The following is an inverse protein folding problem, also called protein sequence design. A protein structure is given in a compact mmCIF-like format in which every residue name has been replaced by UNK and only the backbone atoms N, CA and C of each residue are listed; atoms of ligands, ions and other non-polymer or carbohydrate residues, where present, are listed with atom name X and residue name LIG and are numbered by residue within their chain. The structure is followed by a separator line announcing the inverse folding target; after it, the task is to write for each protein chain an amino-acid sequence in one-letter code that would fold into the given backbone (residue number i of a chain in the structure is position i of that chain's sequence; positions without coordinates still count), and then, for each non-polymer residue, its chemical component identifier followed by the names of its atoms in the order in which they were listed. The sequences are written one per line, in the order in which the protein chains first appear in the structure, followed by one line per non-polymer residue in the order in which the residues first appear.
data_IF_848604410449
#
_entry.id   IF_848604410449
#
_cell.length_a   1.000
_cell.length_b   1.000
_cell.length_c   1.000
_cell.angle_alpha   90.00
_cell.angle_beta   90.00
_cell.angle_gamma   90.00
#
_symmetry.space_group_name_H-M   'P 1'
#
loop_
_entity.id
_entity.type
_entity.pdbx_description
1 polymer ?
#
# COMPACT_ATOMS: atom_id res chain seq x y z
N UNK A 1 2.38 12.05 -8.43
CA UNK A 1 1.59 11.34 -7.92
C UNK A 1 -0.14 11.02 -8.15
N UNK A 2 -0.83 10.16 -9.11
CA UNK A 2 -2.07 9.73 -9.58
C UNK A 2 -2.79 9.59 -8.32
N UNK A 3 -3.01 10.64 -7.34
CA UNK A 3 -4.09 10.20 -6.19
C UNK A 3 -5.60 9.43 -6.45
N UNK A 4 -6.21 9.37 -7.72
CA UNK A 4 -7.39 8.97 -7.96
C UNK A 4 -6.86 7.42 -7.80
N UNK A 5 -6.03 7.14 -8.88
CA UNK A 5 -5.46 5.57 -9.02
C UNK A 5 -5.34 5.30 -7.66
N UNK A 6 -4.06 5.69 -6.80
CA UNK A 6 -3.72 5.25 -5.67
C UNK A 6 -4.39 4.26 -4.82
N UNK A 7 -5.88 5.72 -4.85
CA UNK A 7 -7.06 5.27 -4.39
C UNK A 7 -8.57 4.19 -4.83
N UNK A 8 -8.34 3.93 -5.89
CA UNK A 8 -8.81 3.11 -6.44
C UNK A 8 -8.12 1.74 -6.29
N UNK A 9 -6.58 1.59 -6.26
CA UNK A 9 -5.98 0.80 -6.29
C UNK A 9 -5.83 -0.03 -4.81
N UNK A 10 -6.17 0.91 -3.98
CA UNK A 10 -5.95 0.62 -2.36
C UNK A 10 -7.86 0.00 -2.14
N UNK A 11 -8.88 0.97 -2.46
CA UNK A 11 -10.02 -0.04 -2.43
C UNK A 11 -10.08 -1.20 -2.96
N UNK A 12 -9.41 -1.17 -4.06
CA UNK A 12 -9.33 -3.01 -4.35
C UNK A 12 -8.64 -4.00 -3.54
N UNK A 13 -7.37 -3.75 -2.61
CA UNK A 13 -6.87 -3.86 -1.81
C UNK A 13 -7.22 -4.30 -0.75
N UNK A 14 -8.67 -3.89 -0.30
CA UNK A 14 -9.32 -3.63 0.55
C UNK A 14 -10.72 -4.39 0.41
N UNK A 15 -11.24 -4.55 -0.42
CA UNK A 15 -12.42 -5.15 -0.96
C UNK A 15 -11.67 -6.80 -1.17
N UNK A 16 -10.42 -6.98 -1.63
CA UNK A 16 -9.86 -8.36 -1.91
C UNK A 16 -9.53 -8.61 -0.45
N UNK A 17 -9.81 -7.88 1.08
CA UNK A 17 -9.30 -8.00 2.38
C UNK A 17 -10.11 -9.10 2.82
N UNK A 18 -11.47 -9.77 1.85
CA UNK A 18 -12.18 -11.17 2.96
C UNK A 18 -11.16 -12.18 2.44
N UNK A 19 -9.77 -11.88 1.87
CA UNK A 19 -9.16 -12.92 1.99
C UNK A 19 -7.39 -12.82 2.88
N UNK A 20 -7.79 -11.36 3.74
CA UNK A 20 -7.17 -11.16 4.72
C UNK A 20 -6.78 -12.16 6.03
N UNK A 21 -8.15 -13.06 6.02
CA UNK A 21 -8.39 -14.28 6.93
C UNK A 21 -6.91 -15.29 6.87
N UNK A 22 -6.77 -15.08 5.06
CA UNK A 22 -5.51 -16.39 5.10
C UNK A 22 -4.03 -15.48 5.55
N UNK A 23 -4.14 -14.17 5.65
CA UNK A 23 -2.54 -13.61 5.81
C UNK A 23 -2.63 -13.51 7.58
N UNK A 24 -1.44 -13.55 7.95
CA UNK A 24 -0.88 -13.89 9.15
C UNK A 24 -0.56 -12.54 10.31
N UNK A 25 -1.08 -12.19 11.52
CA UNK A 25 -1.45 -11.50 11.90
C UNK A 25 -0.26 -10.34 11.44
N UNK A 26 0.60 -10.47 11.61
CA UNK A 26 1.94 -9.48 11.33
C UNK A 26 1.97 -8.74 10.16
N UNK A 27 1.23 -9.69 9.31
CA UNK A 27 1.16 -9.41 8.03
C UNK A 27 0.18 -8.43 7.35
N UNK A 28 -0.99 -8.76 8.39
CA UNK A 28 -2.50 -8.21 8.25
C UNK A 28 -2.14 -6.47 8.99
N UNK A 29 -1.49 -6.41 9.74
CA UNK A 29 -0.77 -5.10 11.11
C UNK A 29 -0.43 -4.61 9.57
N UNK A 30 0.85 -5.07 8.95
CA UNK A 30 1.84 -4.38 7.96
C UNK A 30 0.50 -3.51 6.57
N UNK A 31 -0.41 -4.51 6.68
CA UNK A 31 -0.88 -3.94 5.12
C UNK A 31 -2.00 -3.23 5.82
N UNK A 32 -2.50 -2.92 7.10
CA UNK A 32 -3.15 -2.06 7.45
C UNK A 32 -2.45 -0.84 7.79
N UNK A 33 -1.49 -0.70 8.32
CA UNK A 33 -0.40 0.22 8.66
C UNK A 33 -0.21 1.02 7.34
N UNK A 34 0.19 0.16 6.35
CA UNK A 34 0.57 0.88 5.09
C UNK A 34 -1.15 1.70 4.19
N UNK A 35 -2.23 1.04 4.67
CA UNK A 35 -3.09 1.88 4.06
C UNK A 35 -3.62 2.96 4.76
N UNK A 36 -2.75 2.96 6.06
CA UNK A 36 -3.19 4.14 6.67
C UNK A 36 -2.28 5.13 6.49
N UNK A 37 -1.33 4.44 6.26
CA UNK A 37 -0.48 5.94 5.90
C UNK A 37 -0.22 5.95 4.21
N UNK A 38 -0.81 5.12 3.64
CA UNK A 38 -1.19 5.82 2.64
C UNK A 38 -2.36 6.87 2.26
N UNK A 39 -3.14 6.59 3.10
CA UNK A 39 -4.53 7.27 3.10
C UNK A 39 -4.18 8.84 3.15
N UNK A 40 -3.22 8.80 4.38
CA UNK A 40 -3.02 10.14 5.16
C UNK A 40 -2.52 11.10 3.86
N UNK A 41 -1.62 10.44 2.90
CA UNK A 41 -0.97 11.23 1.97
C UNK A 41 -1.62 11.30 1.04
N UNK A 42 -2.86 10.81 0.70
CA UNK A 42 -3.94 10.92 -0.36
C UNK A 42 -4.68 12.25 0.43
N UNK A 43 -4.97 12.28 1.54
CA UNK A 43 -6.01 13.51 2.04
C UNK A 43 -5.05 15.05 1.98
N UNK A 44 -3.92 14.93 2.18
CA UNK A 44 -2.60 15.89 1.92
C UNK A 44 -3.33 16.94 0.26
N UNK A 45 -3.74 17.95 0.88
CA UNK A 45 -4.85 18.94 0.05
C UNK A 45 -3.18 19.59 -1.23
N UNK A 46 -2.27 19.47 -0.35
CA UNK A 46 -1.05 20.29 -1.23
C UNK A 46 0.06 19.37 -1.75
N UNK A 47 1.03 20.09 -2.05
CA UNK A 47 1.68 19.03 -2.64
C UNK A 47 2.75 18.05 -1.56
N UNK A 48 3.12 17.01 -1.87
CA UNK A 48 3.51 15.91 -0.74
C UNK A 48 4.53 16.21 -0.06
N UNK A 49 5.49 15.94 1.40
CA UNK A 49 6.70 16.34 1.41
C UNK A 49 7.80 15.12 1.28
N UNK A 50 8.68 15.05 0.48
CA UNK A 50 9.37 14.13 -0.26
C UNK A 50 9.85 13.22 0.91
N UNK A 51 10.02 13.83 1.80
CA UNK A 51 9.98 12.99 3.18
C UNK A 51 8.88 11.91 3.68
N UNK A 52 8.15 12.35 3.77
CA UNK A 52 6.77 11.21 3.73
C UNK A 52 6.32 10.42 2.52
N UNK A 53 6.84 10.92 1.38
CA UNK A 53 6.24 9.91 0.16
C UNK A 53 7.33 8.88 0.41
N UNK A 54 9.11 9.19 0.84
CA UNK A 54 9.57 8.28 0.67
C UNK A 54 9.66 7.14 2.23
N UNK A 55 8.75 7.27 3.09
CA UNK A 55 9.08 6.33 4.07
C UNK A 55 7.52 5.63 3.71
N UNK A 56 6.80 5.91 2.78
CA UNK A 56 5.65 5.11 2.27
C UNK A 56 6.37 4.25 1.40
N UNK A 57 7.30 4.83 0.75
CA UNK A 57 8.19 3.83 -0.52
C UNK A 57 8.75 2.53 -0.08
N UNK A 58 9.49 3.08 1.04
CA UNK A 58 10.36 2.28 2.09
C UNK A 58 9.23 1.34 2.87
N UNK A 59 8.17 1.64 3.61
CA UNK A 59 7.12 0.51 3.98
C UNK A 59 6.49 -0.58 2.49
N UNK A 60 6.21 0.50 1.75
CA UNK A 60 5.92 -0.82 0.72
C UNK A 60 7.00 -1.66 -0.05
N UNK A 61 8.02 -1.27 -0.26
CA UNK A 61 9.24 -2.20 -0.98
C UNK A 61 9.28 -3.39 0.32
N UNK A 62 8.96 -3.25 1.52
CA UNK A 62 9.83 -4.04 2.63
C UNK A 62 8.08 -5.29 2.53
N UNK A 63 6.60 -4.22 2.52
CA UNK A 63 6.02 -5.21 2.29
C UNK A 63 5.91 -6.20 0.73
N UNK A 64 6.34 -5.39 -0.27
CA UNK A 64 6.65 -6.23 -1.15
C UNK A 64 7.55 -7.51 -1.23
N UNK A 65 8.82 -7.35 -0.22
CA UNK A 65 9.62 -8.17 -0.17
C UNK A 65 9.24 -9.59 0.65
N UNK A 66 8.33 -9.28 1.86
CA UNK A 66 7.90 -9.96 3.04
C UNK A 66 6.65 -10.94 2.22
N UNK A 67 5.67 -10.30 1.28
CA UNK A 67 4.30 -11.20 0.58
C UNK A 67 4.25 -11.28 -0.57
N UNK A 68 5.81 -11.62 -1.38
CA UNK A 68 5.93 -11.43 -2.44
C UNK A 68 5.86 -12.97 -2.68
N UNK A 69 6.30 -14.15 -2.02
CA UNK A 69 6.02 -15.18 -1.84
C UNK A 69 4.80 -15.72 -1.83
N UNK A 70 3.98 -15.66 -0.35
CA UNK A 70 2.79 -15.84 -0.55
C UNK A 70 1.68 -15.60 -0.43
N UNK A 71 1.85 -14.21 -1.04
CA UNK A 71 0.66 -13.70 -1.55
C UNK A 71 1.03 -12.48 -3.07
N UNK A 72 1.42 -13.61 -3.87
CA UNK A 72 1.65 -12.64 -5.36
C UNK A 72 0.53 -11.86 -5.67
N UNK A 73 -0.71 -11.85 -5.72
CA UNK A 73 -1.79 -11.06 -6.12
C UNK A 73 -1.63 -9.59 -5.50
N UNK A 74 -1.19 -9.86 -3.74
CA UNK A 74 -1.09 -8.08 -3.17
C UNK A 74 -0.05 -7.76 -3.45
N UNK A 75 0.99 -8.37 -4.08
CA UNK A 75 2.42 -7.45 -4.01
C UNK A 75 2.29 -7.07 -5.42
N UNK A 76 1.58 -7.53 -6.32
CA UNK A 76 1.17 -6.78 -7.85
C UNK A 76 0.58 -5.81 -7.42
N UNK A 77 -0.66 -5.81 -6.69
CA UNK A 77 -1.28 -4.86 -6.70
C UNK A 77 -0.44 -3.29 -5.88
N UNK A 78 -0.15 -3.41 -4.85
CA UNK A 78 0.81 -2.84 -3.71
C UNK A 78 2.16 -2.29 -4.61
N UNK A 79 2.89 -3.65 -5.71
CA UNK A 79 3.81 -2.38 -6.96
C UNK A 79 4.02 -1.55 -7.56
N UNK A 80 2.21 -1.77 -8.40
CA UNK A 80 1.64 -0.74 -8.99
C UNK A 80 1.31 0.40 -8.08
N UNK A 81 0.97 0.41 -6.85
CA UNK A 81 1.04 2.07 -5.72
C UNK A 81 2.21 2.01 -5.96
N UNK A 82 3.49 1.33 -5.78
CA UNK A 82 4.69 2.05 -5.75
C UNK A 82 5.12 2.68 -6.97
N UNK A 83 4.34 1.94 -8.24
CA UNK A 83 5.00 2.83 -9.30
C UNK A 83 4.25 4.15 -9.29
N UNK A 84 2.85 4.35 -8.99
CA UNK A 84 2.34 5.16 -9.04
C UNK A 84 2.71 6.43 -8.06
N UNK A 85 3.07 6.17 -6.99
CA UNK A 85 3.60 7.28 -5.86
C UNK A 85 5.45 7.65 -6.26
N UNK A 86 6.10 7.33 -7.01
CA UNK A 86 7.19 7.59 -7.58
C UNK A 86 7.13 8.58 -8.82
#
# INVERSE_FOLDING_TARGET
MDKARIRTLLQSIHASGGNLEDVDLEDRQLLLQLHDDIETLLELSSEVPAQQREEVETGLSGALERLREDHPVLTRSLGHIAGLLS
#
